data_IF_869234829748
#
_entry.id   IF_869234829748
#
_cell.length_a   1.000
_cell.length_b   1.000
_cell.length_c   1.000
_cell.angle_alpha   90.00
_cell.angle_beta   90.00
_cell.angle_gamma   90.00
#
_symmetry.space_group_name_H-M   'P 1'
#
loop_
_entity.id
_entity.type
_entity.pdbx_description
1 polymer ?
#
# COMPACT_ATOMS: atom_id res chain seq x y z
N UNK A 1 25.63 -17.62 7.96
CA UNK A 1 24.11 -18.43 7.98
C UNK A 1 23.33 -19.76 9.27
N UNK A 2 23.90 -19.34 10.00
CA UNK A 2 23.24 -19.97 11.47
C UNK A 2 22.75 -18.22 12.65
N UNK A 3 22.64 -17.51 11.94
CA UNK A 3 22.00 -16.75 12.54
C UNK A 3 20.50 -16.69 13.09
N UNK A 4 20.07 -16.03 13.58
CA UNK A 4 18.75 -16.47 14.24
C UNK A 4 18.04 -15.41 13.82
N UNK A 5 16.97 -15.49 12.58
CA UNK A 5 15.99 -14.92 12.24
C UNK A 5 15.46 -13.58 13.24
N UNK A 6 15.18 -13.84 14.10
CA UNK A 6 14.20 -13.32 15.14
C UNK A 6 15.59 -12.51 16.29
N UNK A 7 16.54 -13.18 16.04
CA UNK A 7 17.87 -12.50 16.90
C UNK A 7 18.31 -11.37 16.06
N UNK A 8 18.15 -10.77 14.75
CA UNK A 8 18.49 -10.08 13.76
C UNK A 8 17.10 -9.13 13.51
N UNK A 9 16.42 -8.91 15.01
CA UNK A 9 15.10 -8.58 14.49
C UNK A 9 13.90 -8.85 13.40
N UNK A 10 13.88 -9.56 13.50
CA UNK A 10 12.53 -10.08 12.27
C UNK A 10 11.74 -10.05 13.41
N UNK A 11 10.23 -9.84 12.47
CA UNK A 11 8.94 -10.16 13.11
C UNK A 11 8.33 -10.83 11.99
N UNK A 12 6.74 -11.17 12.58
CA UNK A 12 5.78 -11.11 11.64
C UNK A 12 5.71 -10.92 10.12
N UNK A 13 6.42 -9.18 10.57
CA UNK A 13 6.27 -8.86 8.59
C UNK A 13 6.92 -9.10 8.06
N UNK A 14 8.41 -8.78 8.71
CA UNK A 14 9.81 -9.24 7.86
C UNK A 14 9.95 -10.74 7.44
N UNK A 15 9.07 -11.61 8.43
CA UNK A 15 8.62 -13.02 8.04
C UNK A 15 7.90 -13.12 6.63
N UNK A 16 6.60 -12.34 6.51
CA UNK A 16 5.85 -12.28 5.25
C UNK A 16 6.49 -11.92 4.34
N UNK A 17 7.29 -10.81 4.30
CA UNK A 17 8.18 -9.82 2.98
C UNK A 17 9.27 -10.99 2.36
N UNK A 18 9.87 -11.91 3.48
CA UNK A 18 10.69 -13.08 3.36
C UNK A 18 10.27 -14.13 2.46
N UNK A 19 8.99 -14.47 3.21
CA UNK A 19 7.90 -15.83 2.28
C UNK A 19 8.06 -14.80 0.86
N UNK A 20 7.23 -13.99 0.70
CA UNK A 20 6.64 -13.05 -0.63
C UNK A 20 8.36 -13.11 -1.69
N UNK A 21 9.34 -13.01 -0.79
CA UNK A 21 11.05 -12.49 -1.88
C UNK A 21 10.89 -13.84 -1.75
N UNK A 22 10.95 -15.33 -1.50
CA UNK A 22 12.02 -16.75 -1.75
C UNK A 22 10.89 -17.28 -3.07
N UNK A 23 9.61 -16.74 -2.34
CA UNK A 23 8.28 -17.16 -3.65
C UNK A 23 9.05 -16.65 -4.98
N UNK A 24 8.92 -15.23 -4.99
CA UNK A 24 9.33 -14.69 -6.52
C UNK A 24 10.65 -15.38 -7.19
N UNK A 25 11.53 -15.56 -5.68
CA UNK A 25 12.95 -16.20 -6.24
C UNK A 25 13.25 -17.96 -6.74
N UNK A 26 11.66 -18.94 -6.75
CA UNK A 26 11.52 -19.47 -6.97
C UNK A 26 11.68 -20.94 -5.87
N UNK A 27 11.50 -20.15 -4.75
CA UNK A 27 11.55 -21.33 -3.66
C UNK A 27 10.50 -20.84 -2.49
N UNK A 28 9.34 -22.22 -2.41
CA UNK A 28 8.19 -22.02 -1.38
C UNK A 28 9.18 -22.29 -0.21
N UNK A 29 8.72 -21.62 0.74
CA UNK A 29 8.94 -21.42 2.34
C UNK A 29 7.63 -20.61 2.93
N UNK A 30 7.10 -21.02 4.27
CA UNK A 30 5.70 -20.53 4.51
C UNK A 30 6.21 -19.44 5.92
N UNK A 31 5.14 -18.59 6.37
CA UNK A 31 5.15 -17.90 8.04
C UNK A 31 5.47 -19.22 9.23
N UNK A 32 4.90 -20.11 9.04
CA UNK A 32 5.38 -21.22 9.76
C UNK A 32 6.88 -21.65 10.00
N UNK A 33 7.02 -22.19 8.74
CA UNK A 33 8.63 -22.56 8.49
C UNK A 33 9.65 -21.31 9.42
N UNK A 34 9.37 -20.39 8.64
CA UNK A 34 10.56 -18.87 9.52
C UNK A 34 9.97 -19.43 10.88
N UNK A 35 9.25 -19.38 11.50
CA UNK A 35 9.09 -19.37 13.14
C UNK A 35 9.66 -20.45 13.31
N UNK A 36 9.16 -21.90 12.77
CA UNK A 36 10.02 -22.97 13.61
C UNK A 36 11.37 -23.37 12.87
N UNK A 37 12.17 -23.05 11.71
CA UNK A 37 13.44 -22.67 11.32
C UNK A 37 14.15 -21.47 11.06
N UNK A 38 14.37 -21.37 11.94
CA UNK A 38 15.20 -19.50 12.34
C UNK A 38 16.71 -18.96 11.57
N UNK A 39 17.17 -20.73 11.33
CA UNK A 39 18.23 -20.12 10.39
C UNK A 39 18.35 -20.04 8.93
N UNK A 40 19.03 -19.40 8.36
CA UNK A 40 19.28 -19.46 6.79
C UNK A 40 19.77 -20.62 6.74
N UNK A 41 20.29 -21.61 7.41
CA UNK A 41 20.17 -22.71 6.84
C UNK A 41 19.29 -24.11 7.16
N UNK A 42 18.45 -23.48 8.37
CA UNK A 42 17.14 -24.31 8.47
C UNK A 42 15.67 -24.35 7.63
N UNK A 43 16.21 -23.44 7.28
CA UNK A 43 15.11 -23.01 6.18
C UNK A 43 15.10 -23.22 4.59
N UNK A 44 16.83 -23.51 4.54
CA UNK A 44 16.99 -23.82 3.23
C UNK A 44 16.92 -25.69 3.67
N UNK A 45 17.00 -26.20 4.26
CA UNK A 45 16.53 -27.68 4.26
C UNK A 45 14.89 -27.76 3.87
N UNK A 46 14.31 -26.95 4.55
CA UNK A 46 13.05 -27.00 4.17
C UNK A 46 12.16 -26.39 2.69
N UNK A 47 12.71 -25.17 2.50
CA UNK A 47 12.75 -24.61 1.11
C UNK A 47 12.17 -25.92 -0.17
N UNK A 48 11.34 -25.50 -0.60
CA UNK A 48 10.85 -26.65 -2.24
C UNK A 48 10.62 -25.70 -2.98
N UNK A 49 11.65 -25.67 -4.21
CA UNK A 49 11.17 -25.05 -5.49
C UNK A 49 9.82 -25.03 -5.53
N UNK A 50 9.21 -23.81 -6.05
CA UNK A 50 8.03 -23.55 -6.49
C UNK A 50 7.58 -24.61 -7.92
N UNK A 51 6.77 -25.52 -7.82
CA UNK A 51 5.98 -26.61 -8.81
C UNK A 51 5.82 -25.80 -9.78
N UNK A 52 6.12 -26.54 -10.91
CA UNK A 52 5.06 -26.07 -12.34
C UNK A 52 3.53 -25.84 -12.00
N UNK A 53 3.01 -26.02 -11.07
CA UNK A 53 1.58 -25.91 -10.91
C UNK A 53 1.23 -24.65 -9.51
N UNK A 54 2.19 -24.41 -8.90
CA UNK A 54 2.26 -23.31 -8.05
C UNK A 54 2.95 -22.29 -7.99
N UNK A 55 3.74 -21.56 -9.16
CA UNK A 55 3.72 -20.64 -9.81
C UNK A 55 2.51 -19.58 -9.49
N UNK A 56 2.01 -18.58 -8.57
CA UNK A 56 0.86 -17.82 -8.86
C UNK A 56 1.04 -17.63 -10.51
N UNK A 57 -0.21 -18.53 -11.14
CA UNK A 57 -0.66 -17.85 -12.09
C UNK A 57 -0.93 -16.55 -12.40
N UNK A 58 0.39 -15.72 -12.84
CA UNK A 58 0.49 -14.16 -13.24
C UNK A 58 -1.02 -13.72 -13.75
N UNK A 59 -1.61 -12.62 -13.01
CA UNK A 59 -2.89 -12.53 -13.41
C UNK A 59 -2.69 -11.89 -14.41
N UNK A 60 -3.79 -11.35 -15.60
CA UNK A 60 -3.87 -11.40 -16.85
C UNK A 60 -3.88 -9.32 -16.48
N UNK A 61 -3.35 -9.00 -17.56
CA UNK A 61 -3.65 -7.53 -17.01
C UNK A 61 -4.86 -6.93 -17.03
N UNK A 62 -5.02 -6.04 -15.84
CA UNK A 62 -6.51 -5.19 -15.84
C UNK A 62 -7.61 -6.30 -14.42
N UNK A 63 -6.75 -7.56 -14.47
CA UNK A 63 -7.46 -8.20 -13.55
C UNK A 63 -8.04 -7.62 -12.40
N UNK A 64 -7.20 -6.49 -11.88
CA UNK A 64 -7.87 -6.04 -10.60
C UNK A 64 -8.75 -5.23 -10.82
N UNK A 65 -9.30 -4.78 -11.85
CA UNK A 65 -10.21 -3.84 -12.00
C UNK A 65 -11.55 -4.29 -12.09
N UNK A 66 -12.51 -2.83 -12.19
CA UNK A 66 -13.67 -3.37 -11.46
C UNK A 66 -14.18 -3.68 -10.05
N UNK A 67 -15.33 -4.12 -9.87
CA UNK A 67 -15.92 -4.84 -8.70
C UNK A 67 -14.76 -5.23 -7.69
N UNK A 68 -15.21 -5.18 -6.83
CA UNK A 68 -13.97 -5.86 -5.25
C UNK A 68 -15.19 -6.27 -4.50
N UNK A 69 -15.53 -7.69 -4.13
CA UNK A 69 -16.22 -8.05 -2.83
C UNK A 69 -15.94 -7.47 -1.55
N UNK A 70 -16.60 -6.76 -0.74
CA UNK A 70 -16.30 -6.69 0.23
C UNK A 70 -15.87 -7.95 1.34
N UNK A 71 -14.71 -7.23 1.46
CA UNK A 71 -13.94 -7.83 2.69
C UNK A 71 -14.25 -7.52 4.51
N UNK A 72 -14.19 -8.02 5.11
CA UNK A 72 -14.56 -7.94 6.47
C UNK A 72 -14.26 -6.77 7.34
N UNK A 73 -12.90 -6.31 6.65
CA UNK A 73 -12.91 -5.04 7.23
C UNK A 73 -13.59 -3.94 6.50
N UNK A 74 -13.96 -4.05 5.33
CA UNK A 74 -14.44 -2.90 4.82
C UNK A 74 -16.41 -3.22 5.07
N UNK A 75 -16.77 -4.15 4.94
CA UNK A 75 -18.13 -4.55 5.71
C UNK A 75 -17.78 -3.44 7.10
N UNK A 76 -16.94 -4.31 8.00
CA UNK A 76 -17.11 -3.47 9.13
C UNK A 76 -16.78 -1.80 9.05
N UNK A 77 -16.29 -1.01 7.80
CA UNK A 77 -16.19 0.53 7.91
C UNK A 77 -17.45 0.88 7.62
N UNK A 78 -18.50 -0.32 6.63
CA UNK A 78 -19.64 0.12 5.99
C UNK A 78 -20.32 0.74 7.75
N UNK A 79 -20.27 -0.44 8.71
CA UNK A 79 -20.71 -0.29 9.74
C UNK A 79 -20.57 1.02 10.58
N UNK A 80 -19.29 1.48 10.14
CA UNK A 80 -19.10 2.85 11.35
C UNK A 80 -20.06 4.07 11.31
N UNK A 81 -20.57 4.82 12.34
CA UNK A 81 -21.27 5.67 12.60
C UNK A 81 -20.58 6.67 12.40
N UNK A 82 -20.41 7.61 11.36
CA UNK A 82 -20.31 9.27 11.17
C UNK A 82 -19.68 9.57 9.93
N UNK A 83 -18.93 10.54 9.78
CA UNK A 83 -18.06 10.85 8.19
C UNK A 83 -16.63 10.02 7.81
N UNK A 84 -16.98 9.40 7.29
CA UNK A 84 -15.68 8.23 7.34
C UNK A 84 -14.78 8.53 6.03
N UNK A 85 -15.35 9.70 5.33
CA UNK A 85 -14.64 9.99 3.95
C UNK A 85 -13.30 10.69 4.38
N UNK A 86 -12.87 11.38 5.51
CA UNK A 86 -11.34 11.49 6.22
C UNK A 86 -10.64 10.29 7.00
N UNK A 87 -11.35 9.07 6.56
CA UNK A 87 -10.31 8.34 7.47
C UNK A 87 -9.53 7.97 7.13
N UNK A 88 -7.95 8.51 7.60
CA UNK A 88 -6.76 8.31 6.57
C UNK A 88 -5.64 7.97 7.40
N UNK A 89 -4.73 7.39 7.05
CA UNK A 89 -3.38 6.47 7.52
C UNK A 89 -2.59 7.76 6.33
N UNK A 90 -1.58 8.76 7.53
CA UNK A 90 -0.74 9.76 6.94
C UNK A 90 0.82 9.48 7.26
N UNK A 91 1.89 9.78 6.26
CA UNK A 91 3.24 9.75 7.00
C UNK A 91 4.10 10.76 6.15
N UNK A 92 5.09 11.12 7.03
CA UNK A 92 5.44 12.39 6.74
C UNK A 92 6.84 12.02 6.71
N UNK A 93 7.15 12.37 5.59
CA UNK A 93 8.51 11.89 5.02
C UNK A 93 9.94 13.54 5.15
N UNK A 94 10.94 13.32 5.69
CA UNK A 94 12.34 14.02 4.96
C UNK A 94 12.70 13.99 4.11
N UNK A 95 12.64 14.72 2.86
CA UNK A 95 12.73 14.81 1.65
C UNK A 95 14.23 15.87 1.19
N UNK A 96 14.81 15.42 0.04
CA UNK A 96 16.26 16.33 -0.41
C UNK A 96 15.48 17.24 -0.87
N UNK A 97 16.11 18.47 -1.11
CA UNK A 97 15.89 19.67 -1.79
C UNK A 97 15.83 19.67 -3.18
N UNK A 98 14.60 20.25 -4.03
CA UNK A 98 14.63 20.62 -5.19
C UNK A 98 14.07 18.81 -5.76
N UNK A 99 12.94 18.41 -4.98
CA UNK A 99 12.18 17.31 -5.62
C UNK A 99 11.33 17.75 -6.90
N UNK A 100 11.10 19.04 -6.83
CA UNK A 100 10.32 19.28 -8.33
C UNK A 100 8.43 18.83 -8.45
N UNK A 101 7.85 19.58 -8.61
CA UNK A 101 6.33 19.38 -8.41
C UNK A 101 6.26 18.39 -9.36
N UNK A 102 6.51 18.99 -10.59
CA UNK A 102 6.23 17.91 -11.87
C UNK A 102 6.98 16.26 -11.75
N UNK A 103 8.31 16.00 -11.38
CA UNK A 103 8.56 14.78 -10.81
C UNK A 103 7.60 14.89 -9.78
N UNK A 104 7.44 14.87 -8.81
CA UNK A 104 6.20 14.25 -7.58
C UNK A 104 4.99 13.80 -8.60
N UNK A 105 3.97 14.68 -9.49
CA UNK A 105 2.88 14.59 -10.11
C UNK A 105 3.32 12.96 -10.53
N UNK A 106 4.62 12.87 -11.64
CA UNK A 106 3.99 11.57 -12.37
C UNK A 106 4.70 10.56 -11.59
N UNK A 107 5.61 10.64 -10.95
CA UNK A 107 5.52 9.43 -9.71
C UNK A 107 4.56 9.29 -8.71
N UNK A 108 3.50 9.83 -8.32
CA UNK A 108 2.74 9.51 -7.81
C UNK A 108 1.37 8.84 -8.53
N UNK A 109 1.38 9.82 -9.73
CA UNK A 109 0.77 8.93 -11.28
C UNK A 109 1.11 7.27 -11.92
N UNK A 110 2.36 7.21 -11.25
CA UNK A 110 2.39 6.01 -11.55
C UNK A 110 2.65 5.06 -10.59
N UNK A 111 2.44 5.14 -9.21
CA UNK A 111 1.86 4.65 -8.23
C UNK A 111 0.67 4.82 -8.16
N UNK A 112 0.03 5.75 -8.41
CA UNK A 112 -2.14 5.50 -8.58
C UNK A 112 -2.02 4.28 -9.61
N UNK A 113 -1.36 3.87 -10.45
CA UNK A 113 -1.51 3.49 -11.78
C UNK A 113 -1.15 2.01 -11.64
N UNK A 114 -0.29 1.78 -10.74
CA UNK A 114 0.71 0.89 -10.73
C UNK A 114 -0.34 0.17 -9.41
N UNK A 115 -0.89 0.36 -8.33
CA UNK A 115 -1.56 -0.05 -7.10
C UNK A 115 -3.01 0.31 -7.12
N UNK A 116 -3.90 -0.87 -7.84
CA UNK A 116 -5.21 -0.25 -7.99
C UNK A 116 -6.13 -0.53 -7.29
N UNK A 117 -5.85 -0.49 -5.48
CA UNK A 117 -6.73 -0.52 -4.90
C UNK A 117 -6.55 1.44 -4.40
N UNK A 118 -5.55 2.14 -5.12
CA UNK A 118 -5.20 3.56 -5.06
C UNK A 118 -6.46 4.41 -5.48
N UNK A 119 -7.41 3.41 -6.91
CA UNK A 119 -8.17 4.14 -7.44
C UNK A 119 -9.77 3.12 -7.20
N UNK A 120 -9.50 2.86 -5.78
CA UNK A 120 -11.08 2.18 -5.75
C UNK A 120 -11.75 3.59 -5.55
N UNK A 121 -13.11 3.26 -5.61
CA UNK A 121 -14.51 4.40 -5.38
C UNK A 121 -15.55 3.47 -4.52
N UNK A 122 -15.92 4.06 -3.91
CA UNK A 122 -17.23 3.63 -3.51
C UNK A 122 -18.48 4.32 -3.20
N UNK A 123 -19.52 3.66 -3.69
CA UNK A 123 -20.71 3.97 -4.00
C UNK A 123 -21.66 3.02 -2.90
N UNK A 124 -22.25 3.86 -1.76
CA UNK A 124 -22.68 3.17 -0.80
C UNK A 124 -21.70 1.78 -0.36
N UNK A 125 -22.52 0.99 -0.73
CA UNK A 125 -22.06 -0.39 -0.31
C UNK A 125 -21.17 -1.22 -1.30
N UNK A 126 -21.20 -0.30 -2.35
CA UNK A 126 -20.65 -0.91 -3.31
C UNK A 126 -18.32 -0.57 -3.59
N UNK A 127 -17.91 -1.10 -4.14
CA UNK A 127 -16.70 -1.01 -4.22
C UNK A 127 -15.66 -1.41 -5.40
N UNK A 128 -15.48 -0.99 -6.36
CA UNK A 128 -14.89 -0.37 -7.45
C UNK A 128 -13.70 0.08 -7.63
N UNK A 129 -12.90 -0.63 -8.39
CA UNK A 129 -11.67 -0.41 -8.65
C UNK A 129 -11.42 0.64 -10.25
N UNK A 130 -10.85 1.80 -10.16
CA UNK A 130 -11.20 2.41 -11.59
C UNK A 130 -10.10 1.79 -12.25
N UNK A 131 -10.22 1.94 -14.08
CA UNK A 131 -8.61 2.12 -14.96
C UNK A 131 -7.75 2.52 -14.52
N UNK A 132 -6.72 2.15 -14.69
CA UNK A 132 -5.26 3.06 -14.79
C UNK A 132 -5.77 4.23 -15.47
N UNK A 133 -5.34 6.04 -15.16
CA UNK A 133 -5.38 7.29 -15.68
C UNK A 133 -7.23 7.76 -15.02
N UNK A 134 -7.82 6.99 -14.58
CA UNK A 134 -8.96 7.50 -14.02
C UNK A 134 -9.05 8.34 -12.97
N UNK A 135 -7.93 8.16 -12.49
CA UNK A 135 -7.50 9.48 -11.12
C UNK A 135 -6.45 10.02 -11.64
N UNK A 136 -6.49 11.32 -12.22
CA UNK A 136 -5.01 12.49 -11.89
C UNK A 136 -4.65 13.05 -11.22
N UNK A 137 -3.32 12.68 -11.19
CA UNK A 137 -2.67 12.76 -9.67
C UNK A 137 -2.22 14.53 -9.55
N UNK A 138 -2.46 15.28 -10.84
CA UNK A 138 -2.22 16.50 -10.69
C UNK A 138 -2.55 17.58 -9.55
N UNK A 139 -4.10 17.76 -9.58
CA UNK A 139 -5.08 18.21 -8.32
C UNK A 139 -4.65 17.55 -7.13
N UNK A 140 -4.17 16.55 -6.82
CA UNK A 140 -4.14 15.65 -5.54
C UNK A 140 -2.01 16.09 -5.07
N UNK A 141 -1.72 16.77 -5.91
CA UNK A 141 -0.46 16.99 -5.19
C UNK A 141 -0.14 18.46 -5.02
N UNK A 142 -0.28 18.93 -3.89
CA UNK A 142 0.20 20.46 -3.36
C UNK A 142 1.65 20.57 -3.07
N UNK A 143 2.12 21.81 -3.66
CA UNK A 143 3.12 22.79 -2.82
C UNK A 143 2.87 23.98 -1.97
N UNK A 144 3.34 23.55 -0.90
CA UNK A 144 3.75 24.77 -0.08
C UNK A 144 4.87 25.33 0.32
N UNK A 145 5.49 26.51 -0.45
CA UNK A 145 7.24 27.00 0.08
C UNK A 145 6.67 27.18 1.63
N UNK A 146 7.52 26.49 2.29
CA UNK A 146 8.35 26.93 3.87
C UNK A 146 9.30 26.87 3.76
N UNK A 147 9.75 28.16 3.16
CA UNK A 147 11.06 28.10 3.00
C UNK A 147 11.41 29.59 4.42
N UNK A 148 12.52 29.29 4.98
CA UNK A 148 12.49 30.52 6.14
C UNK A 148 11.04 30.75 6.97
N UNK A 149 10.16 29.93 7.13
CA UNK A 149 9.66 29.54 8.64
C UNK A 149 9.93 29.19 9.76
N UNK A 150 10.10 29.84 10.58
CA UNK A 150 10.57 28.91 11.98
C UNK A 150 9.58 27.73 12.26
N UNK A 151 9.92 27.10 13.52
CA UNK A 151 9.55 25.77 13.72
C UNK A 151 8.33 25.97 14.23
N UNK A 152 7.97 26.94 14.69
CA UNK A 152 6.45 27.11 15.15
C UNK A 152 5.29 27.63 13.90
N UNK A 153 6.10 27.94 13.23
CA UNK A 153 5.09 28.57 12.10
C UNK A 153 5.18 27.36 10.68
N UNK A 154 5.52 26.76 11.34
CA UNK A 154 6.72 25.49 10.47
C UNK A 154 5.42 23.90 10.82
N UNK A 155 5.32 23.69 12.16
CA UNK A 155 4.10 22.88 12.42
C UNK A 155 2.86 23.25 12.27
N UNK A 156 2.29 24.35 12.38
CA UNK A 156 0.96 25.44 12.26
C UNK A 156 0.55 25.07 10.71
N UNK A 157 1.57 25.15 9.84
CA UNK A 157 1.41 24.91 7.82
C UNK A 157 1.30 23.43 7.66
N UNK A 158 1.88 22.89 8.62
CA UNK A 158 2.22 20.96 8.71
C UNK A 158 1.03 20.72 8.77
N UNK A 159 0.15 21.04 10.02
CA UNK A 159 -0.63 20.46 10.97
C UNK A 159 -2.00 21.33 10.33
N UNK A 160 -2.13 22.38 9.43
CA UNK A 160 -2.83 22.27 8.74
C UNK A 160 -3.43 21.96 7.20
N UNK A 161 -2.24 21.79 6.49
CA UNK A 161 -1.97 21.08 5.52
C UNK A 161 -2.62 20.04 5.22
N UNK A 162 -1.95 18.73 6.68
CA UNK A 162 -2.29 17.72 7.24
C UNK A 162 -3.89 17.88 7.18
N UNK A 163 -4.50 18.72 7.72
CA UNK A 163 -6.17 18.02 7.90
C UNK A 163 -7.19 19.07 6.63
N UNK A 164 -6.37 19.95 5.86
CA UNK A 164 -6.97 20.32 4.49
C UNK A 164 -6.69 18.55 3.68
N UNK A 165 -5.19 18.61 3.47
CA UNK A 165 -5.35 16.80 2.71
C UNK A 165 -6.22 15.37 3.32
N UNK A 166 -6.48 15.99 4.09
CA UNK A 166 -7.46 14.47 5.05
C UNK A 166 -8.88 15.37 4.61
N UNK A 167 -9.19 16.11 4.49
CA UNK A 167 -10.67 16.67 4.25
C UNK A 167 -10.58 16.62 2.75
N UNK A 168 -9.15 16.77 1.63
CA UNK A 168 -9.55 16.06 0.01
C UNK A 168 -9.98 14.91 -0.04
N UNK A 169 -9.93 13.97 0.93
CA UNK A 169 -10.03 12.98 0.31
C UNK A 169 -11.61 12.70 -0.06
N UNK A 170 -12.06 11.71 -0.91
CA UNK A 170 -13.27 11.67 -1.09
C UNK A 170 -13.17 10.38 -1.68
N UNK A 171 -14.21 9.35 -1.28
CA UNK A 171 -13.68 7.94 -1.81
C UNK A 171 -15.14 7.75 -2.71
N UNK A 172 -16.07 8.53 -2.71
CA UNK A 172 -17.13 7.98 -3.78
C UNK A 172 -16.44 8.42 -5.47
N UNK A 173 -15.31 9.98 -5.01
CA UNK A 173 -15.31 10.38 -6.18
C UNK A 173 -13.59 9.26 -7.01
N UNK A 174 -13.41 8.56 -6.03
CA UNK A 174 -11.96 7.46 -6.23
C UNK A 174 -10.80 8.40 -5.67
N UNK A 175 -10.77 9.35 -4.80
CA UNK A 175 -9.56 10.49 -5.06
C UNK A 175 -9.33 9.75 -3.35
N UNK A 176 -8.45 8.91 -3.97
CA UNK A 176 -8.32 7.75 -1.78
C UNK A 176 -6.55 8.42 -1.69
N UNK A 177 -6.08 9.55 -2.44
CA UNK A 177 -4.81 10.17 -2.12
C UNK A 177 -4.78 11.30 -1.93
N UNK A 178 -3.80 12.12 -1.03
CA UNK A 178 -2.98 13.35 -1.22
C UNK A 178 -1.68 13.40 -0.83
N UNK A 179 -0.65 14.21 -1.84
CA UNK A 179 0.85 14.79 -1.17
C UNK A 179 0.54 15.99 -1.29
N UNK A 180 1.23 16.35 -0.31
CA UNK A 180 2.00 17.51 0.26
C UNK A 180 3.06 17.90 0.34
N UNK A 181 3.69 18.69 -0.80
CA UNK A 181 5.07 18.71 -0.79
C UNK A 181 5.68 20.29 0.29
N UNK A 182 6.28 20.34 1.02
CA UNK A 182 6.51 21.11 2.11
C UNK A 182 7.95 21.84 1.41
N UNK A 183 8.09 22.69 0.74
CA UNK A 183 9.11 22.88 0.01
C UNK A 183 9.82 23.50 1.01
N UNK A 184 11.02 23.65 1.12
CA UNK A 184 12.30 24.42 2.28
C UNK A 184 12.96 25.48 1.03
N UNK A 185 12.92 25.36 0.37
CA UNK A 185 13.96 25.66 -0.70
C UNK A 185 14.67 24.80 -1.24
N UNK A 186 16.04 25.41 -2.20
CA UNK A 186 16.66 24.57 -2.82
C UNK A 186 18.09 24.43 -2.15
N UNK A 187 18.18 24.54 -1.44
CA UNK A 187 19.18 24.23 -0.22
C UNK A 187 18.96 23.42 0.92
N UNK A 188 17.76 23.35 1.48
CA UNK A 188 17.59 23.06 2.98
C UNK A 188 16.47 21.67 2.30
N UNK A 189 16.47 20.67 2.93
CA UNK A 189 15.53 19.19 3.62
C UNK A 189 13.95 19.86 3.86
N UNK A 190 13.57 19.33 2.47
CA UNK A 190 11.63 20.07 2.83
C UNK A 190 10.90 18.65 3.80
N UNK A 191 9.67 18.43 3.67
CA UNK A 191 8.75 17.57 4.05
C UNK A 191 7.97 16.86 2.96
N UNK A 192 8.09 15.86 2.97
CA UNK A 192 6.72 15.31 1.83
C UNK A 192 5.53 14.49 2.81
N UNK A 193 4.62 15.07 2.83
CA UNK A 193 3.08 13.99 3.64
C UNK A 193 2.25 13.66 2.53
N UNK A 194 2.27 11.97 2.70
CA UNK A 194 1.24 11.03 2.05
C UNK A 194 0.70 10.79 2.84
N UNK A 195 -1.01 11.07 2.26
CA UNK A 195 -2.32 10.94 3.11
C UNK A 195 -2.75 9.96 2.11
N UNK A 196 -3.44 8.46 2.45
CA UNK A 196 -4.40 7.86 1.88
C UNK A 196 -5.46 7.42 2.64
N UNK A 197 -6.20 6.95 2.32
CA UNK A 197 -7.56 6.89 2.85
C UNK A 197 -7.34 4.96 3.42
N UNK A 198 -7.94 4.78 4.61
CA UNK A 198 -7.79 3.72 5.02
C UNK A 198 -8.07 2.71 5.13
N UNK A 199 -9.09 2.24 3.27
CA UNK A 199 -9.89 0.96 2.98
C UNK A 199 -8.50 0.81 1.89
N UNK A 200 -7.40 1.80 1.31
CA UNK A 200 -6.72 1.38 0.27
C UNK A 200 -4.81 1.05 1.08
N UNK A 201 -4.82 1.29 2.18
CA UNK A 201 -3.66 1.38 3.13
C UNK A 201 -4.18 0.98 4.76
N UNK A 202 -2.97 -0.13 4.87
CA UNK A 202 -2.58 -0.16 5.90
C UNK A 202 -0.73 -0.20 6.41
N UNK A 203 -0.88 -0.42 7.07
CA UNK A 203 0.44 -0.84 8.01
C UNK A 203 2.20 -1.43 7.39
N UNK A 204 0.97 -2.64 6.41
CA UNK A 204 2.14 -3.04 5.50
C UNK A 204 2.27 -2.46 4.53
N UNK A 205 1.16 -2.03 3.46
CA UNK A 205 1.34 -1.24 2.51
C UNK A 205 2.10 -0.18 2.34
N UNK A 206 2.22 0.53 3.71
CA UNK A 206 3.13 1.77 3.94
C UNK A 206 4.68 1.18 3.13
N UNK A 207 5.81 -0.23 3.17
CA UNK A 207 6.30 -0.48 3.28
C UNK A 207 6.24 -0.94 1.83
N UNK A 208 5.48 -0.94 0.79
CA UNK A 208 5.43 -0.87 -0.88
C UNK A 208 5.02 0.43 -1.16
N UNK A 209 4.37 1.29 -0.67
CA UNK A 209 3.45 2.42 -1.49
C UNK A 209 5.03 3.33 -1.73
N UNK A 210 5.41 3.25 -0.43
CA UNK A 210 6.92 4.46 -0.16
C UNK A 210 8.40 4.23 -0.86
N UNK A 211 8.70 3.28 -1.15
CA UNK A 211 9.67 2.35 -1.76
C UNK A 211 9.37 2.80 -3.41
N UNK A 212 7.96 2.27 -3.66
CA UNK A 212 7.43 2.49 -4.84
C UNK A 212 7.38 4.20 -5.61
N UNK A 213 7.00 5.35 -4.73
CA UNK A 213 7.14 6.57 -5.24
C UNK A 213 8.53 6.78 -5.09
N UNK A 214 9.36 6.37 -4.45
CA UNK A 214 10.90 6.71 -4.57
C UNK A 214 11.51 5.96 -5.90
N UNK A 215 10.91 4.71 -6.01
CA UNK A 215 11.67 4.34 -7.55
C UNK A 215 10.67 5.10 -8.44
N UNK A 216 9.43 5.34 -8.74
CA UNK A 216 9.15 6.72 -9.76
C UNK A 216 9.25 7.59 -9.61
N UNK A 217 9.55 8.14 -8.77
CA UNK A 217 10.52 9.67 -8.71
C UNK A 217 11.55 9.50 -9.44
N UNK A 218 12.53 8.52 -9.06
CA UNK A 218 13.96 8.43 -9.61
C UNK A 218 13.62 8.16 -11.08
N UNK A 219 12.53 7.62 -11.66
CA UNK A 219 12.45 7.38 -12.89
C UNK A 219 12.36 5.58 -13.31
N UNK A 220 12.40 4.77 -12.04
CA UNK A 220 12.40 3.79 -12.22
C UNK A 220 11.36 2.77 -12.82
N UNK A 221 11.17 1.61 -13.05
CA UNK A 221 9.80 0.58 -13.13
C UNK A 221 9.91 -0.08 -11.63
N UNK A 222 8.38 0.00 -11.55
CA UNK A 222 7.29 -0.90 -10.59
C UNK A 222 7.66 -2.31 -11.00
N UNK A 223 7.99 -3.14 -9.26
CA UNK A 223 7.76 -4.70 -9.54
C UNK A 223 6.59 -5.02 -10.00
N UNK A 224 5.92 -6.18 -10.81
CA UNK A 224 4.89 -6.07 -10.94
C UNK A 224 4.34 -7.02 -9.95
N UNK A 225 2.83 -6.37 -9.91
CA UNK A 225 1.83 -6.50 -8.60
C UNK A 225 1.60 -8.42 -8.65
N UNK A 226 1.73 -9.45 -8.87
CA UNK A 226 0.91 -10.57 -8.77
C UNK A 226 0.22 -10.91 -8.56
N UNK A 227 -0.74 -10.27 -7.43
CA UNK A 227 -1.83 -10.79 -7.10
C UNK A 227 -2.41 -9.38 -7.03
N UNK A 228 -3.71 -9.07 -7.08
CA UNK A 228 -4.52 -7.96 -6.67
C UNK A 228 -5.66 -8.49 -5.91
N UNK A 229 -5.65 -6.95 -5.32
CA UNK A 229 -6.46 -7.18 -3.87
C UNK A 229 -8.03 -7.72 -4.08
N UNK A 230 -8.62 -6.99 -5.50
CA UNK A 230 -9.71 -7.74 -6.12
C UNK A 230 -9.59 -9.51 -6.18
N UNK A 231 -8.53 -9.63 -6.80
CA UNK A 231 -8.06 -11.46 -6.33
C UNK A 231 -8.59 -11.98 -5.41
N UNK A 232 -7.76 -11.73 -4.39
CA UNK A 232 -7.62 -12.09 -2.74
C UNK A 232 -8.82 -11.64 -2.40
N UNK A 233 -9.79 -11.11 -2.77
CA UNK A 233 -11.19 -10.45 -2.07
C UNK A 233 -12.32 -11.47 -2.64
N UNK A 234 -11.95 -11.85 -3.84
CA UNK A 234 -12.94 -12.84 -4.50
C UNK A 234 -12.39 -14.30 -3.87
N UNK A 235 -11.51 -14.51 -3.74
CA UNK A 235 -10.73 -16.12 -3.23
C UNK A 235 -11.46 -16.12 -1.39
N UNK A 236 -11.13 -15.39 -0.79
CA UNK A 236 -11.53 -15.08 0.92
C UNK A 236 -13.22 -15.43 0.33
N UNK A 237 -13.91 -14.63 -0.46
CA UNK A 237 -15.36 -14.76 -0.26
C UNK A 237 -15.88 -16.13 -0.44
N UNK A 238 -14.82 -16.68 -1.79
CA UNK A 238 -15.11 -18.27 -2.34
C UNK A 238 -14.98 -18.84 -1.07
N UNK A 239 -13.58 -18.96 -0.18
CA UNK A 239 -13.15 -20.12 0.52
C UNK A 239 -14.29 -19.74 1.86
N UNK A 240 -14.69 -18.49 2.32
CA UNK A 240 -15.69 -18.42 3.46
C UNK A 240 -16.87 -19.26 3.41
N UNK A 241 -17.27 -19.39 1.95
CA UNK A 241 -18.47 -19.95 1.72
C UNK A 241 -18.47 -21.52 1.17
N UNK A 242 -17.22 -22.27 1.29
CA UNK A 242 -16.84 -23.16 0.92
C UNK A 242 -16.74 -24.54 1.88
N UNK A 243 -17.65 -24.99 1.58
CA UNK A 243 -18.54 -26.52 2.57
C UNK A 243 -17.35 -26.97 3.84
N UNK A 244 -16.03 -27.23 2.93
CA UNK A 244 -14.99 -27.81 4.01
C UNK A 244 -14.82 -26.92 5.02
N UNK A 245 -14.93 -25.63 4.68
CA UNK A 245 -14.45 -24.22 5.36
C UNK A 245 -15.59 -24.39 6.43
N UNK A 246 -16.67 -24.22 6.04
CA UNK A 246 -18.01 -23.81 6.76
C UNK A 246 -18.23 -25.00 7.88
N UNK A 247 -17.69 -26.28 7.64
CA UNK A 247 -17.62 -27.57 8.60
C UNK A 247 -16.38 -27.32 9.81
N UNK A 248 -15.91 -26.47 10.02
CA UNK A 248 -14.80 -25.73 10.66
C UNK A 248 -15.05 -25.27 12.36
N UNK A 249 -16.63 -24.43 11.32
CA UNK A 249 -16.99 -23.82 12.09
C UNK A 249 -17.77 -24.29 13.91
N UNK A 250 -17.49 -23.93 14.98
CA UNK A 250 -18.16 -24.68 15.63
C UNK A 250 -19.71 -24.45 15.93
N UNK A 251 -20.10 -25.56 16.64
CA UNK A 251 -21.80 -25.76 16.40
C UNK A 251 -22.17 -25.17 17.42
#
# INVERSE_FOLDING_TARGET
>A
IDDGFFDLGGDSIIAIQLVSRARQSGLVITPRDVFQHQTVEELAATAQPVGEGERAEAEPPGAGIGRVPATPIMRWFQDLNGPVDGYSQRMLLQVPPDLGVDALTRALQTVLDHHDMLRLRVDGEEFEVAEPGAVDAAPLVRRVDVAGLDTGALRAVLAEEAEAARRGLDPAAGTMARLVWFDAGPHASGRLLLTLHHLVVDGVSWRIILPDLVTAWAGGDLAPVPTSFRRWAQRLTAEASDPARTAELPL
#
